data_IF_194368448232
#
_entry.id   IF_194368448232
#
_cell.length_a   1.000
_cell.length_b   1.000
_cell.length_c   1.000
_cell.angle_alpha   90.00
_cell.angle_beta   90.00
_cell.angle_gamma   90.00
#
_symmetry.space_group_name_H-M   'P 1'
#
loop_
_entity.id
_entity.type
_entity.pdbx_description
1 polymer ?
#
# COMPACT_ATOMS: atom_id res chain seq x y z
N UNK A 1 0.24 -19.19 -18.85
CA UNK A 1 -0.56 -19.17 -19.66
C UNK A 1 -0.75 -17.71 -19.77
N UNK A 2 -0.53 -17.10 -20.68
CA UNK A 2 -0.70 -15.86 -21.32
C UNK A 2 -2.01 -15.26 -22.01
N UNK A 3 -2.90 -16.39 -22.67
CA UNK A 3 -4.24 -15.91 -23.02
C UNK A 3 -5.17 -15.88 -21.99
N UNK A 4 -5.04 -16.98 -20.82
CA UNK A 4 -6.15 -16.85 -19.70
C UNK A 4 -5.81 -15.35 -18.83
N UNK A 5 -4.18 -14.54 -18.68
CA UNK A 5 -4.06 -13.42 -18.25
C UNK A 5 -5.13 -12.25 -18.81
N UNK A 6 -4.81 -12.29 -20.28
CA UNK A 6 -5.55 -11.27 -20.69
C UNK A 6 -7.00 -11.15 -20.78
N UNK A 7 -7.34 -12.47 -21.28
CA UNK A 7 -8.75 -12.80 -20.73
C UNK A 7 -9.56 -12.07 -19.26
N UNK A 8 -8.51 -12.76 -18.32
CA UNK A 8 -9.16 -12.36 -17.18
C UNK A 8 -8.66 -10.49 -16.87
N UNK A 9 -7.93 -10.36 -17.51
CA UNK A 9 -7.47 -8.23 -17.71
C UNK A 9 -8.88 -8.15 -18.22
N UNK A 10 -8.90 -8.56 -19.43
CA UNK A 10 -10.30 -7.80 -20.34
C UNK A 10 -11.83 -8.09 -19.44
N UNK A 11 -11.77 -8.80 -19.12
CA UNK A 11 -13.11 -9.40 -17.84
C UNK A 11 -13.50 -7.98 -16.80
N UNK A 12 -12.13 -7.80 -15.94
CA UNK A 12 -12.03 -7.13 -14.77
C UNK A 12 -12.12 -5.34 -15.86
N UNK A 13 -11.82 -5.06 -16.55
CA UNK A 13 -12.10 -3.94 -16.92
C UNK A 13 -13.63 -3.72 -17.76
N UNK A 14 -13.50 -5.26 -18.50
CA UNK A 14 -15.22 -4.60 -19.19
C UNK A 14 -16.34 -4.70 -17.98
N UNK A 15 -16.10 -5.19 -16.73
CA UNK A 15 -16.56 -4.89 -15.13
C UNK A 15 -16.83 -3.82 -14.48
N UNK A 16 -15.47 -3.27 -14.79
CA UNK A 16 -14.87 -2.28 -14.07
C UNK A 16 -14.44 -2.83 -12.39
N UNK A 17 -13.87 -3.91 -12.46
CA UNK A 17 -13.18 -4.72 -11.12
C UNK A 17 -11.76 -4.08 -11.40
N UNK A 18 -11.37 -3.97 -10.11
CA UNK A 18 -9.35 -3.64 -9.95
C UNK A 18 -9.17 -5.21 -10.08
N UNK A 19 -8.06 -5.38 -10.91
CA UNK A 19 -7.20 -6.11 -11.17
C UNK A 19 -6.73 -6.62 -10.01
N UNK A 20 -5.83 -6.03 -9.05
CA UNK A 20 -4.91 -6.40 -8.45
C UNK A 20 -5.84 -6.86 -7.32
N UNK A 21 -6.65 -6.48 -6.39
CA UNK A 21 -7.50 -7.23 -5.67
C UNK A 21 -8.22 -8.53 -6.02
N UNK A 22 -9.14 -8.46 -7.25
CA UNK A 22 -9.69 -9.73 -8.12
C UNK A 22 -8.44 -10.82 -7.94
N UNK A 23 -7.36 -10.73 -8.50
CA UNK A 23 -6.23 -11.54 -9.03
C UNK A 23 -5.53 -12.18 -7.13
N UNK A 24 -5.75 -11.44 -6.66
CA UNK A 24 -5.08 -11.32 -4.85
C UNK A 24 -6.24 -12.22 -4.35
N UNK A 25 -7.60 -11.81 -4.53
CA UNK A 25 -8.25 -12.25 -3.61
C UNK A 25 -8.51 -14.33 -4.19
N UNK A 26 -8.29 -14.18 -5.78
CA UNK A 26 -8.41 -15.81 -6.20
C UNK A 26 -6.96 -16.40 -5.60
N UNK A 27 -5.73 -15.71 -5.84
CA UNK A 27 -4.63 -16.58 -5.32
C UNK A 27 -5.20 -17.10 -4.01
N UNK A 28 -5.73 -16.53 -3.00
CA UNK A 28 -5.82 -16.61 -1.95
C UNK A 28 -6.87 -18.07 -1.72
N UNK A 29 -7.64 -17.69 -2.05
CA UNK A 29 -8.84 -18.51 -2.46
C UNK A 29 -7.81 -20.28 -3.21
N UNK A 30 -7.26 -20.44 -3.91
CA UNK A 30 -6.50 -20.89 -4.16
C UNK A 30 -5.42 -21.75 -3.23
N UNK A 31 -5.11 -20.60 -2.36
CA UNK A 31 -4.11 -21.19 -1.33
C UNK A 31 -4.99 -22.16 -0.47
N UNK A 32 -6.31 -21.78 0.16
CA UNK A 32 -6.80 -22.12 0.93
C UNK A 32 -7.94 -23.21 0.28
N UNK A 33 -7.74 -23.37 -1.15
CA UNK A 33 -7.68 -24.87 -1.53
C UNK A 33 -6.90 -26.14 -1.56
N UNK A 34 -5.64 -25.41 -2.16
CA UNK A 34 -4.13 -26.22 -1.65
C UNK A 34 -4.30 -26.55 -0.14
N UNK A 35 -4.64 -25.83 0.68
CA UNK A 35 -4.75 -26.35 1.80
C UNK A 35 -5.99 -26.61 2.85
N UNK A 36 -6.58 -27.41 1.81
CA UNK A 36 -8.07 -28.29 1.91
C UNK A 36 -9.65 -27.36 3.21
N UNK A 37 -8.80 -26.01 2.93
CA UNK A 37 -9.93 -24.89 3.59
C UNK A 37 -11.32 -24.90 2.73
N UNK A 38 -11.12 -24.75 0.87
CA UNK A 38 -12.21 -24.72 0.24
C UNK A 38 -12.14 -25.84 -0.36
N UNK A 39 -13.49 -26.53 -0.72
CA UNK A 39 -13.78 -27.70 -1.16
C UNK A 39 -14.88 -27.71 -2.66
N UNK A 40 -14.56 -28.59 -3.27
CA UNK A 40 -15.18 -28.56 -4.60
C UNK A 40 -16.91 -28.15 -4.09
N UNK A 41 -17.01 -28.86 -3.09
CA UNK A 41 -18.84 -28.43 -2.97
C UNK A 41 -19.12 -26.78 -2.98
N UNK A 42 -18.12 -26.21 -1.87
CA UNK A 42 -17.57 -24.40 -1.76
C UNK A 42 -17.68 -23.74 -3.24
N UNK A 43 -17.29 -24.80 -3.91
CA UNK A 43 -16.97 -23.64 -5.18
C UNK A 43 -18.31 -24.16 -6.55
N UNK A 44 -18.91 -24.89 -6.31
CA UNK A 44 -19.51 -25.49 -7.40
C UNK A 44 -19.26 -26.62 -8.60
N UNK A 45 -17.70 -26.89 -8.07
CA UNK A 45 -17.31 -28.00 -8.72
C UNK A 45 -15.90 -27.65 -9.69
N UNK A 46 -16.01 -26.47 -9.14
CA UNK A 46 -14.61 -25.64 -10.11
C UNK A 46 -13.36 -26.01 -8.91
N UNK A 47 -12.27 -26.84 -9.53
CA UNK A 47 -11.10 -26.60 -8.98
C UNK A 47 -10.12 -25.88 -8.47
N UNK A 48 -9.69 -25.45 -7.81
CA UNK A 48 -8.79 -23.80 -7.41
C UNK A 48 -7.15 -24.12 -7.53
N UNK A 49 -6.84 -25.58 -8.46
CA UNK A 49 -5.77 -25.85 -8.18
C UNK A 49 -4.46 -24.62 -8.75
N UNK A 50 -3.39 -24.34 -8.21
CA UNK A 50 -2.47 -23.32 -8.75
C UNK A 50 -1.96 -24.04 -9.83
N UNK A 51 -1.77 -22.65 -10.80
CA UNK A 51 -1.56 -22.54 -12.03
C UNK A 51 -2.25 -23.12 -13.39
N UNK A 52 -3.72 -22.91 -12.60
CA UNK A 52 -4.81 -23.33 -13.49
C UNK A 52 -5.51 -21.85 -14.20
N UNK A 53 -5.19 -21.71 -15.08
CA UNK A 53 -5.93 -20.79 -16.04
C UNK A 53 -7.05 -20.73 -16.04
N UNK A 54 -7.42 -21.72 -16.59
CA UNK A 54 -9.17 -21.82 -16.93
C UNK A 54 -9.92 -21.71 -15.68
N UNK A 55 -9.53 -21.75 -14.33
CA UNK A 55 -10.20 -21.55 -13.27
C UNK A 55 -9.77 -20.40 -13.09
N UNK A 56 -9.29 -19.78 -12.76
CA UNK A 56 -9.31 -18.24 -12.76
C UNK A 56 -9.85 -17.49 -13.35
N UNK A 57 -9.95 -17.83 -15.04
CA UNK A 57 -10.84 -16.80 -15.94
C UNK A 57 -12.34 -16.96 -15.55
N UNK A 58 -12.62 -18.39 -14.75
CA UNK A 58 -13.96 -18.60 -14.87
C UNK A 58 -14.27 -18.12 -13.29
N UNK A 59 -13.49 -17.91 -12.40
CA UNK A 59 -13.49 -17.46 -11.13
C UNK A 59 -14.28 -15.73 -11.40
N UNK A 60 -13.42 -15.29 -12.53
CA UNK A 60 -13.25 -14.03 -12.58
C UNK A 60 -14.55 -13.51 -13.23
N UNK A 61 -15.19 -14.14 -13.86
CA UNK A 61 -16.48 -14.39 -14.50
C UNK A 61 -18.04 -14.02 -13.54
N UNK A 62 -17.33 -15.51 -12.06
CA UNK A 62 -18.41 -15.54 -11.55
C UNK A 62 -18.29 -14.45 -10.52
N UNK A 63 -17.38 -13.65 -9.93
CA UNK A 63 -16.87 -12.84 -9.38
C UNK A 63 -17.43 -11.25 -9.87
N UNK A 64 -17.69 -10.84 -11.66
CA UNK A 64 -18.23 -9.81 -11.81
C UNK A 64 -19.78 -9.71 -12.04
N UNK A 65 -20.07 -11.44 -12.00
CA UNK A 65 -21.45 -11.53 -12.06
C UNK A 65 -22.26 -11.97 -10.38
N UNK A 66 -21.68 -11.88 -9.71
CA UNK A 66 -21.92 -12.26 -7.95
C UNK A 66 -22.56 -13.23 -8.63
N UNK A 67 -22.16 -14.61 -8.65
CA UNK A 67 -22.91 -15.70 -9.07
C UNK A 67 -21.90 -16.87 -8.44
N UNK A 68 -22.69 -17.58 -7.85
CA UNK A 68 -22.06 -19.38 -7.28
C UNK A 68 -21.18 -18.74 -5.67
N UNK A 69 -20.10 -19.31 -5.79
CA UNK A 69 -18.77 -18.43 -5.15
C UNK A 69 -18.28 -17.64 -5.61
N UNK A 70 -18.63 -17.15 -6.79
CA UNK A 70 -18.36 -15.41 -7.10
C UNK A 70 -18.96 -14.36 -6.43
N UNK A 71 -19.74 -14.91 -5.50
CA UNK A 71 -20.65 -13.84 -4.62
C UNK A 71 -19.95 -13.66 -3.10
N UNK A 72 -19.38 -14.97 -2.80
CA UNK A 72 -18.18 -14.29 -1.88
C UNK A 72 -17.17 -13.94 -1.83
N UNK A 73 -16.55 -14.15 -3.12
CA UNK A 73 -15.21 -13.74 -3.36
C UNK A 73 -15.37 -12.19 -3.78
N UNK A 74 -16.78 -11.59 -4.66
CA UNK A 74 -16.84 -10.36 -4.56
C UNK A 74 -16.80 -9.07 -3.89
N UNK A 75 -16.29 -10.16 -2.35
CA UNK A 75 -16.33 -9.10 -1.29
C UNK A 75 -14.63 -8.62 -0.67
N UNK A 76 -13.77 -9.43 -1.58
CA UNK A 76 -12.42 -9.26 -1.44
C UNK A 76 -12.26 -10.61 -0.19
N UNK A 77 -11.03 -10.59 -0.31
CA UNK A 77 -9.78 -11.94 0.58
C UNK A 77 -10.37 -11.86 1.80
N UNK A 78 -10.15 -10.73 2.58
CA UNK A 78 -10.57 -10.45 3.84
C UNK A 78 -12.11 -10.80 4.18
N UNK A 79 -12.88 -10.43 3.65
CA UNK A 79 -14.41 -10.75 3.37
C UNK A 79 -14.80 -11.85 3.36
N UNK A 80 -14.18 -12.63 2.57
CA UNK A 80 -14.43 -13.81 2.20
C UNK A 80 -14.20 -15.24 3.34
N UNK A 81 -12.83 -14.85 3.39
CA UNK A 81 -11.98 -15.52 4.41
C UNK A 81 -13.29 -15.19 6.39
N UNK A 82 -13.94 -13.99 6.14
CA UNK A 82 -14.72 -14.24 7.49
C UNK A 82 -16.23 -15.01 7.40
N UNK A 83 -16.47 -14.87 6.06
CA UNK A 83 -17.84 -15.71 5.98
C UNK A 83 -17.24 -16.89 5.77
N UNK A 84 -16.24 -17.66 5.44
CA UNK A 84 -15.69 -18.92 4.95
C UNK A 84 -15.30 -19.75 6.24
N UNK A 85 -14.68 -18.86 7.27
CA UNK A 85 -14.02 -19.36 8.26
C UNK A 85 -13.19 -20.08 8.34
N UNK A 86 -12.81 -21.58 9.03
CA UNK A 86 -11.91 -22.25 8.74
C UNK A 86 -10.48 -22.32 8.82
N UNK A 87 -10.34 -20.92 9.43
CA UNK A 87 -8.76 -20.91 9.25
C UNK A 87 -8.15 -20.07 8.06
N UNK A 88 -9.20 -19.91 7.33
CA UNK A 88 -8.77 -19.22 6.17
C UNK A 88 -8.07 -17.91 6.45
N UNK A 89 -8.10 -16.96 7.21
CA UNK A 89 -7.89 -15.90 7.50
C UNK A 89 -6.08 -15.91 7.83
N UNK A 90 -5.60 -17.00 7.65
CA UNK A 90 -4.60 -17.13 8.00
C UNK A 90 -3.43 -16.92 6.80
N UNK A 91 -4.27 -16.91 5.67
CA UNK A 91 -3.40 -16.83 4.32
C UNK A 91 -3.49 -15.68 3.76
N UNK A 92 -4.63 -14.58 4.63
CA UNK A 92 -4.34 -13.16 3.59
C UNK A 92 -3.30 -12.26 3.49
N UNK A 93 -3.31 -11.99 2.43
CA UNK A 93 -2.01 -11.04 1.68
C UNK A 93 -2.75 -9.75 1.78
N UNK A 94 -3.53 -9.10 3.22
CA UNK A 94 -3.96 -7.77 3.11
C UNK A 94 -3.34 -6.92 3.63
N UNK A 95 -3.77 -5.70 4.09
CA UNK A 95 -3.27 -4.40 4.87
C UNK A 95 -4.47 -3.38 4.77
N UNK A 96 -4.79 -3.49 6.08
CA UNK A 96 -6.42 -2.45 6.28
C UNK A 96 -7.71 -3.44 5.08
N UNK A 97 -7.79 -4.48 5.20
CA UNK A 97 -8.15 -5.47 4.07
C UNK A 97 -8.19 -4.78 2.21
N UNK A 98 -7.57 -4.11 2.13
CA UNK A 98 -6.93 -4.18 1.06
C UNK A 98 -6.03 -5.18 0.40
N UNK A 99 -6.26 -5.77 -0.69
CA UNK A 99 -5.17 -7.05 -0.86
C UNK A 99 -3.38 -6.18 -1.39
N UNK A 100 -2.52 -6.70 -0.97
CA UNK A 100 -0.98 -6.03 -1.84
C UNK A 100 -0.61 -6.36 -3.25
N UNK A 101 -0.47 -5.47 -3.72
CA UNK A 101 -0.19 -5.26 -5.01
C UNK A 101 1.11 -6.46 -5.07
N UNK A 102 1.99 -6.67 -6.43
CA UNK A 102 2.89 -7.23 -6.67
C UNK A 102 4.34 -6.99 -6.56
N UNK A 103 4.76 -6.71 -5.18
CA UNK A 103 5.70 -6.62 -4.64
C UNK A 103 6.14 -7.07 -3.41
N UNK A 104 7.01 -7.56 -3.65
CA UNK A 104 7.11 -8.13 -2.07
C UNK A 104 8.17 -7.34 -0.75
N UNK A 105 7.77 -7.36 0.35
CA UNK A 105 8.65 -6.11 1.51
C UNK A 105 9.41 -6.96 2.04
N UNK A 106 9.80 -8.40 1.82
CA UNK A 106 10.68 -9.06 2.28
C UNK A 106 12.54 -8.63 1.22
N UNK A 107 12.08 -7.68 0.02
CA UNK A 107 13.28 -7.56 -0.95
C UNK A 107 13.01 -5.82 -0.72
N UNK A 108 11.85 -5.21 -0.95
CA UNK A 108 11.76 -3.93 -1.07
C UNK A 108 11.24 -3.41 0.70
N UNK A 109 12.31 -3.27 1.62
CA UNK A 109 11.82 -3.83 2.92
C UNK A 109 11.08 -2.40 3.64
N UNK A 110 11.32 -1.08 2.47
CA UNK A 110 10.44 0.16 3.10
C UNK A 110 9.06 0.21 3.07
N UNK A 111 8.69 -0.76 1.71
CA UNK A 111 7.04 -0.95 1.56
C UNK A 111 6.79 -1.74 2.71
N UNK A 112 6.95 -2.52 3.20
CA UNK A 112 6.80 -3.20 4.61
C UNK A 112 5.86 -2.11 5.34
N UNK A 113 6.87 -1.28 5.59
CA UNK A 113 6.10 -0.02 6.48
C UNK A 113 5.08 0.81 5.40
N UNK A 114 5.43 0.78 4.68
CA UNK A 114 4.22 1.72 3.81
C UNK A 114 2.92 0.91 3.84
N UNK A 115 3.64 -0.27 3.28
CA UNK A 115 1.56 -1.29 3.53
C UNK A 115 0.74 -1.14 4.63
N UNK A 116 2.02 -1.48 5.54
CA UNK A 116 0.96 -1.13 6.66
C UNK A 116 0.33 0.26 7.15
N UNK A 117 1.07 1.18 6.78
CA UNK A 117 1.01 2.68 7.39
C UNK A 117 -0.25 3.48 6.37
N UNK A 118 -0.26 3.25 5.31
CA UNK A 118 -0.65 4.04 4.20
C UNK A 118 -2.18 4.24 4.56
N UNK A 119 -2.95 5.10 4.46
CA UNK A 119 -4.20 5.07 4.97
C UNK A 119 -5.01 4.16 4.01
N UNK A 120 -5.06 3.98 2.94
CA UNK A 120 -5.96 3.06 2.30
C UNK A 120 -5.44 1.94 1.72
N UNK A 121 -4.54 1.47 2.54
CA UNK A 121 -3.93 0.09 2.81
C UNK A 121 -3.12 0.01 1.59
N UNK A 122 -2.62 -1.91 1.42
CA UNK A 122 -1.47 -1.88 1.00
C UNK A 122 -1.45 -1.20 -0.75
N UNK A 123 -0.60 0.01 -0.83
CA UNK A 123 -0.30 0.48 -2.32
C UNK A 123 0.74 0.51 -2.45
N UNK A 124 1.64 0.30 -3.76
CA UNK A 124 3.05 0.55 -4.59
C UNK A 124 3.29 1.48 -4.59
N UNK A 125 2.52 2.68 -5.54
CA UNK A 125 2.66 4.17 -5.85
C UNK A 125 2.69 5.21 -5.44
N UNK A 126 1.93 5.10 -3.74
CA UNK A 126 1.98 5.26 -2.64
C UNK A 126 3.51 6.11 -2.55
N UNK A 127 4.87 5.22 -2.61
CA UNK A 127 6.27 5.37 -1.94
C UNK A 127 7.01 4.92 -2.95
N UNK A 128 8.03 5.84 -3.09
CA UNK A 128 9.12 4.84 -4.17
C UNK A 128 9.60 3.77 -3.71
N UNK A 129 10.61 3.14 -4.37
CA UNK A 129 10.45 1.54 -4.23
C UNK A 129 12.29 1.55 -3.60
N UNK A 130 12.65 1.18 -2.64
CA UNK A 130 14.30 1.53 -2.01
C UNK A 130 15.30 1.42 -2.85
N UNK A 131 15.24 0.12 -3.91
CA UNK A 131 16.70 0.63 -5.25
C UNK A 131 16.47 1.94 -5.64
N UNK A 132 15.47 2.74 -5.82
CA UNK A 132 15.96 3.94 -6.98
C UNK A 132 16.51 4.87 -5.53
N UNK A 133 17.10 4.55 -4.50
CA UNK A 133 17.47 6.03 -3.23
C UNK A 133 18.92 5.48 -3.81
N UNK A 134 19.58 4.67 -4.16
CA UNK A 134 20.77 4.38 -5.04
C UNK A 134 21.01 4.78 -6.43
N UNK A 135 19.95 4.19 -7.01
CA UNK A 135 19.66 4.57 -8.27
C UNK A 135 20.23 6.09 -9.35
N UNK A 136 19.00 7.11 -8.62
CA UNK A 136 18.86 8.65 -9.03
C UNK A 136 19.17 9.60 -7.99
N UNK A 137 20.49 9.32 -7.28
CA UNK A 137 20.64 10.44 -6.08
C UNK A 137 20.40 11.49 -6.84
N UNK A 138 20.80 11.95 -7.97
CA UNK A 138 20.50 13.70 -7.99
C UNK A 138 18.97 14.04 -8.18
N UNK A 139 17.96 12.79 -8.39
CA UNK A 139 16.39 13.30 -8.11
C UNK A 139 16.29 12.98 -6.67
N UNK A 140 17.02 11.83 -6.24
CA UNK A 140 16.74 12.07 -4.24
C UNK A 140 17.23 13.59 -3.85
N UNK A 141 18.34 13.97 -4.23
CA UNK A 141 19.12 15.21 -3.76
C UNK A 141 17.97 16.44 -3.80
N UNK A 142 16.90 16.55 -4.53
CA UNK A 142 16.31 17.49 -4.74
C UNK A 142 15.07 17.73 -4.02
N UNK A 143 14.68 16.36 -3.33
CA UNK A 143 13.73 16.21 -1.89
C UNK A 143 14.36 16.12 -0.73
N UNK A 144 15.93 16.65 -0.97
CA UNK A 144 16.37 16.36 0.45
C UNK A 144 17.18 14.65 1.12
N UNK A 145 16.92 14.14 0.27
CA UNK A 145 17.36 12.85 0.23
C UNK A 145 19.20 12.28 0.03
N UNK A 146 20.10 12.34 0.64
CA UNK A 146 21.35 12.17 0.41
C UNK A 146 21.58 11.18 0.90
N UNK A 147 21.61 9.95 1.78
CA UNK A 147 22.07 9.65 2.30
C UNK A 147 21.48 7.63 1.90
N UNK A 148 21.63 7.36 0.70
CA UNK A 148 20.91 5.82 0.45
C UNK A 148 21.83 4.04 1.16
N UNK A 149 21.30 3.73 1.62
CA UNK A 149 21.00 2.58 1.95
C UNK A 149 21.87 1.07 1.69
N UNK A 150 21.97 0.24 2.24
CA UNK A 150 22.55 -1.04 1.61
C UNK A 150 21.11 -1.82 1.23
N UNK A 151 20.96 -2.68 0.25
CA UNK A 151 20.05 -3.72 -0.15
C UNK A 151 19.71 -3.86 1.14
N UNK A 152 18.36 -4.42 1.40
CA UNK A 152 17.88 -4.94 3.01
C UNK A 152 17.54 -3.90 3.64
N UNK A 153 18.33 -2.59 4.34
CA UNK A 153 18.49 -1.80 5.37
C UNK A 153 16.77 -1.71 5.60
N UNK A 154 16.28 -1.40 6.92
CA UNK A 154 14.98 -0.91 7.40
C UNK A 154 15.49 -0.41 8.34
N UNK A 155 16.07 1.09 8.71
CA UNK A 155 16.41 1.78 9.53
C UNK A 155 15.74 3.01 9.36
N UNK A 156 15.76 3.73 10.35
CA UNK A 156 15.63 5.43 10.10
C UNK A 156 15.59 6.13 8.86
N UNK A 157 16.48 5.94 8.23
CA UNK A 157 17.13 6.91 7.19
C UNK A 157 16.06 6.34 5.83
N UNK A 158 16.08 4.74 5.83
CA UNK A 158 14.74 3.96 5.04
C UNK A 158 13.84 4.71 5.22
N UNK A 159 12.96 4.65 6.62
CA UNK A 159 12.44 5.54 6.83
C UNK A 159 11.74 6.82 6.58
N UNK A 160 12.83 7.76 6.50
CA UNK A 160 13.05 8.69 6.27
C UNK A 160 12.43 8.76 4.50
N UNK A 161 13.35 8.02 3.67
CA UNK A 161 13.23 8.05 2.49
C UNK A 161 11.48 7.05 1.95
N UNK A 162 10.72 6.91 2.60
CA UNK A 162 9.74 6.02 2.55
C UNK A 162 9.03 7.25 2.70
N UNK A 163 9.07 8.43 3.87
CA UNK A 163 7.95 9.25 4.27
C UNK A 163 8.25 9.92 3.35
N UNK A 164 9.68 10.43 2.74
CA UNK A 164 9.66 11.55 2.22
C UNK A 164 9.20 11.58 0.25
N UNK A 165 9.52 10.70 0.24
CA UNK A 165 8.98 9.93 -1.44
C UNK A 165 7.54 9.29 -1.11
N UNK A 166 6.55 9.37 -0.19
CA UNK A 166 5.30 9.02 0.14
C UNK A 166 4.75 10.83 -0.09
N UNK A 167 5.22 11.62 0.46
CA UNK A 167 4.68 12.77 0.23
C UNK A 167 4.92 13.33 -1.10
N UNK A 168 6.02 13.59 -1.63
CA UNK A 168 6.23 13.70 -3.49
C UNK A 168 4.60 12.64 -4.18
N UNK A 169 4.89 11.62 -3.56
CA UNK A 169 3.61 10.71 -4.39
C UNK A 169 2.16 11.70 -3.80
N UNK A 170 2.17 11.37 -3.25
CA UNK A 170 0.70 12.10 -2.45
C UNK A 170 0.35 13.45 -2.97
N UNK A 171 1.47 14.65 -3.24
CA UNK A 171 1.44 15.66 -3.92
C UNK A 171 1.23 15.58 -5.21
N UNK A 172 1.86 14.65 -6.30
CA UNK A 172 1.39 14.18 -7.31
C UNK A 172 0.29 13.72 -7.51
N UNK A 173 -0.35 12.78 -7.05
CA UNK A 173 -1.71 12.34 -6.67
C UNK A 173 -2.75 13.64 -6.65
N UNK A 174 -2.36 14.83 -5.72
CA UNK A 174 -3.59 16.23 -5.18
C UNK A 174 -3.04 17.08 -6.78
N UNK A 175 -2.20 16.88 -7.03
CA UNK A 175 -1.87 17.65 -8.37
C UNK A 175 -2.51 17.31 -9.16
N UNK A 176 -3.09 15.89 -9.41
CA UNK A 176 -3.57 15.21 -11.10
C UNK A 176 -2.63 15.38 -11.93
N UNK A 177 -1.27 15.09 -11.97
CA UNK A 177 -0.67 14.80 -12.49
C UNK A 177 0.02 13.28 -12.84
N UNK A 178 0.48 12.85 -14.16
CA UNK A 178 0.97 11.38 -13.76
C UNK A 178 2.22 11.30 -13.55
N UNK A 179 1.97 10.13 -12.12
CA UNK A 179 3.49 9.56 -11.35
C UNK A 179 4.65 9.29 -12.56
N UNK A 180 3.78 8.29 -13.82
CA UNK A 180 5.16 7.93 -14.46
C UNK A 180 5.72 8.93 -15.70
N UNK A 181 5.45 10.60 -15.24
CA UNK A 181 6.15 11.73 -15.88
C UNK A 181 6.80 12.53 -14.77
N UNK A 182 5.96 12.84 -13.71
CA UNK A 182 6.54 13.46 -12.59
C UNK A 182 7.01 12.40 -11.25
N UNK A 183 7.12 11.33 -11.87
CA UNK A 183 7.07 10.64 -10.00
C UNK A 183 8.42 10.61 -9.97
N UNK A 184 9.06 10.38 -8.60
CA UNK A 184 10.22 10.24 -7.48
C UNK A 184 11.52 10.59 -8.32
N UNK A 185 11.82 9.33 -9.02
CA UNK A 185 13.25 8.66 -9.53
C UNK A 185 13.07 8.65 -11.31
N UNK A 186 12.94 7.42 -11.89
CA UNK A 186 12.89 7.44 -13.43
C UNK A 186 12.19 7.81 -14.55
N UNK A 187 11.40 8.88 -13.72
CA UNK A 187 10.31 9.35 -14.82
C UNK A 187 10.95 10.64 -15.58
N UNK A 188 10.21 11.11 -16.20
CA UNK A 188 10.47 12.14 -17.24
C UNK A 188 10.96 13.39 -16.81
N UNK A 189 9.95 13.75 -16.15
CA UNK A 189 10.12 15.28 -15.47
C UNK A 189 10.93 15.39 -13.58
N UNK A 190 11.67 16.28 -13.35
CA UNK A 190 12.01 16.08 -11.74
C UNK A 190 11.19 16.74 -10.89
N UNK A 191 10.84 17.35 -9.47
CA UNK A 191 10.05 17.94 -8.51
C UNK A 191 10.44 19.41 -8.96
N UNK A 192 12.06 19.58 -9.10
CA UNK A 192 11.53 21.28 -9.55
C UNK A 192 11.32 21.43 -11.06
N UNK A 193 10.96 20.70 -11.88
CA UNK A 193 10.47 20.84 -13.65
C UNK A 193 8.80 21.12 -13.07
N UNK A 194 8.61 20.09 -12.41
CA UNK A 194 7.22 19.97 -11.18
C UNK A 194 6.85 21.23 -10.92
N UNK A 195 7.57 22.13 -9.94
CA UNK A 195 7.49 23.30 -9.58
C UNK A 195 7.35 24.13 -10.38
N UNK A 196 8.21 23.91 -11.91
CA UNK A 196 8.13 25.39 -12.99
C UNK A 196 7.02 25.34 -13.84
N UNK A 197 6.44 24.10 -13.54
CA UNK A 197 5.65 23.90 -14.44
C UNK A 197 4.08 24.19 -13.83
N UNK A 198 4.11 24.47 -12.27
CA UNK A 198 3.17 24.69 -11.72
C UNK A 198 3.09 26.23 -11.36
N UNK A 199 4.48 26.44 -11.73
CA UNK A 199 4.22 28.20 -11.10
C UNK A 199 3.84 28.39 -12.99
N UNK A 200 4.39 28.11 -13.71
CA UNK A 200 3.82 28.94 -15.05
C UNK A 200 2.22 28.51 -15.15
N UNK A 201 1.67 27.75 -14.82
CA UNK A 201 0.27 27.62 -15.32
C UNK A 201 -0.48 28.50 -14.39
N UNK A 202 -0.36 27.92 -12.66
CA UNK A 202 -0.98 28.73 -11.20
C UNK A 202 -1.00 30.26 -11.38
N UNK A 203 0.22 30.83 -11.89
CA UNK A 203 1.13 31.85 -11.62
C UNK A 203 1.94 31.96 -10.04
N UNK A 204 1.08 31.07 -9.38
CA UNK A 204 2.39 30.82 -8.15
C UNK A 204 3.83 30.72 -7.68
N UNK A 205 3.99 30.96 -6.73
CA UNK A 205 5.80 31.10 -6.17
C UNK A 205 5.94 30.14 -5.78
N UNK A 206 5.85 28.80 -5.96
CA UNK A 206 6.04 27.57 -5.13
C UNK A 206 7.22 26.77 -5.48
N UNK A 207 7.49 26.10 -4.76
CA UNK A 207 8.90 24.99 -4.58
C UNK A 207 9.19 23.62 -4.28
N UNK A 208 9.78 22.76 -4.23
CA UNK A 208 9.55 21.37 -3.96
C UNK A 208 9.16 20.74 -2.80
N UNK A 209 9.73 22.20 -1.52
CA UNK A 209 9.39 22.19 -0.16
C UNK A 209 8.28 22.47 0.07
N UNK A 210 7.18 22.98 -0.68
CA UNK A 210 5.95 23.46 -1.03
C UNK A 210 5.20 22.32 -1.10
N UNK A 211 5.99 21.85 -2.10
CA UNK A 211 4.57 20.56 -2.85
C UNK A 211 4.47 19.27 -2.19
N UNK A 212 6.05 19.17 -1.07
CA UNK A 212 6.07 18.37 -0.46
C UNK A 212 4.95 17.97 0.79
N UNK A 213 5.06 19.87 1.27
CA UNK A 213 4.05 19.99 1.90
C UNK A 213 2.38 19.66 1.96
N UNK A 214 2.05 19.79 0.55
CA UNK A 214 1.15 19.47 -0.04
C UNK A 214 0.67 17.82 0.37
N UNK A 215 1.61 17.67 -0.31
CA UNK A 215 1.76 16.00 -0.20
C UNK A 215 1.52 15.30 1.52
N UNK A 216 2.19 15.90 2.49
CA UNK A 216 2.39 15.38 3.90
C UNK A 216 0.79 15.58 4.37
N UNK A 217 0.41 17.08 3.80
CA UNK A 217 -0.94 17.56 4.41
C UNK A 217 -2.28 16.55 4.09
N UNK A 218 -1.96 16.36 2.80
CA UNK A 218 -2.82 14.78 2.42
C UNK A 218 -2.82 14.08 2.85
N UNK A 219 -1.98 12.99 3.35
CA UNK A 219 -1.48 12.05 4.48
C UNK A 219 -2.20 12.27 5.21
N UNK A 220 -1.54 13.51 6.04
CA UNK A 220 -2.32 13.24 7.91
C UNK A 220 -4.00 13.86 7.96
N UNK A 221 -4.19 14.50 6.75
CA UNK A 221 -5.95 14.87 6.69
C UNK A 221 -6.61 12.87 6.45
N UNK A 222 -5.94 12.13 5.67
CA UNK A 222 -6.37 10.97 5.60
C UNK A 222 -6.07 10.11 6.59
N UNK A 223 -5.37 9.80 7.65
CA UNK A 223 -4.95 9.89 8.48
C UNK A 223 -5.57 10.07 9.76
N UNK A 224 -6.06 11.44 9.68
CA UNK A 224 -6.72 12.03 10.51
C UNK A 224 -8.70 11.22 10.30
N UNK A 225 -8.82 11.36 9.27
CA UNK A 225 -10.40 10.47 9.13
C UNK A 225 -10.15 9.12 9.36
N UNK A 226 -9.27 8.21 9.41
CA UNK A 226 -8.97 7.14 9.79
C UNK A 226 -9.18 7.12 11.22
N UNK A 227 -8.25 8.04 12.34
CA UNK A 227 -8.10 7.89 13.60
C UNK A 227 -9.97 8.07 13.84
N UNK A 228 -10.39 9.10 13.55
CA UNK A 228 -12.01 9.62 13.54
C UNK A 228 -12.89 8.22 13.40
N UNK A 229 -12.49 7.07 12.31
CA UNK A 229 -13.21 5.74 11.98
C UNK A 229 -12.97 4.98 13.10
N UNK A 230 -11.73 5.52 13.99
CA UNK A 230 -11.59 4.19 15.12
C UNK A 230 -10.04 3.11 14.58
N UNK A 231 -9.54 3.67 13.41
CA UNK A 231 -8.50 3.08 12.86
C UNK A 231 -7.11 3.71 13.08
N UNK A 232 -6.37 3.16 13.85
CA UNK A 232 -5.36 3.52 14.49
C UNK A 232 -3.85 2.49 14.16
N UNK A 233 -3.17 2.42 15.32
CA UNK A 233 -1.71 1.55 15.01
C UNK A 233 -2.24 0.04 15.11
N UNK A 234 -3.17 -0.03 15.69
CA UNK A 234 -3.74 -1.90 15.36
C UNK A 234 -3.88 -2.07 13.82
N UNK A 235 -4.11 -1.43 13.53
CA UNK A 235 -5.05 -1.57 11.89
C UNK A 235 -3.77 -1.82 10.76
N UNK A 236 -2.43 -0.83 11.27
CA UNK A 236 -1.01 -0.89 10.87
C UNK A 236 -0.11 -2.25 10.96
N UNK A 237 -0.74 -3.16 10.20
CA UNK A 237 -0.13 -4.64 10.49
C UNK A 237 0.25 -5.30 9.03
N UNK A 238 1.21 -5.93 8.96
CA UNK A 238 1.40 -7.20 7.73
C UNK A 238 1.06 -8.49 7.91
N UNK A 239 0.78 -8.87 7.06
CA UNK A 239 0.55 -10.31 6.74
C UNK A 239 1.54 -11.56 7.74
N UNK A 240 1.37 -12.50 8.85
CA UNK A 240 2.32 -13.20 9.42
C UNK A 240 3.42 -13.62 8.26
N UNK A 241 2.73 -13.96 7.31
CA UNK A 241 3.48 -15.12 6.03
C UNK A 241 4.88 -14.28 5.67
N UNK A 242 4.88 -12.79 5.83
CA UNK A 242 6.04 -12.10 5.21
C UNK A 242 7.35 -12.14 6.30
N UNK A 243 7.00 -12.35 7.28
CA UNK A 243 7.76 -12.75 8.29
C UNK A 243 8.43 -14.23 9.14
N UNK A 244 6.88 -15.31 9.20
CA UNK A 244 7.17 -16.43 9.18
C UNK A 244 8.02 -17.30 8.12
N UNK A 245 7.70 -16.83 6.93
CA UNK A 245 8.04 -17.72 5.58
C UNK A 245 8.59 -17.16 4.56
N UNK A 246 10.12 -17.87 4.68
CA UNK A 246 10.79 -16.82 3.93
C UNK A 246 10.73 -17.24 2.45
N UNK A 247 11.24 -16.48 1.40
CA UNK A 247 11.00 -16.68 0.40
C UNK A 247 12.10 -17.41 -0.25
N UNK A 248 11.16 -18.60 -1.41
CA UNK A 248 11.86 -19.92 -1.78
C UNK A 248 12.14 -19.34 -3.54
N UNK A 249 13.49 -19.44 -3.76
CA UNK A 249 13.91 -19.43 -5.09
C UNK A 249 14.86 -18.22 -5.18
N UNK A 250 15.51 -18.44 -6.79
CA UNK A 250 16.09 -17.48 -6.75
C UNK A 250 16.91 -16.44 -6.40
N UNK A 251 17.06 -15.25 -6.44
CA UNK A 251 18.41 -13.92 -6.09
C UNK A 251 17.68 -13.72 -4.38
N UNK A 252 16.46 -13.88 -4.58
CA UNK A 252 15.64 -13.73 -2.97
C UNK A 252 15.45 -15.00 -2.05
N UNK A 253 16.02 -15.53 -2.63
CA UNK A 253 16.00 -17.17 -1.38
C UNK A 253 16.17 -16.82 -0.15
N UNK A 254 15.85 -17.38 0.84
CA UNK A 254 15.54 -17.57 2.28
C UNK A 254 15.35 -15.84 3.09
N UNK A 255 14.95 -15.07 2.16
CA UNK A 255 14.46 -13.60 2.79
C UNK A 255 13.32 -13.13 3.40
N UNK A 256 13.07 -13.26 4.49
CA UNK A 256 12.10 -13.00 5.58
C UNK A 256 12.31 -11.35 6.20
N UNK A 257 11.01 -10.65 6.55
CA UNK A 257 11.53 -9.88 7.77
C UNK A 257 11.55 -10.16 8.81
N UNK A 258 12.38 -9.25 9.87
CA UNK A 258 12.34 -9.91 11.00
C UNK A 258 11.52 -9.15 12.20
N UNK A 259 10.46 -9.77 12.42
CA UNK A 259 9.37 -8.87 13.51
C UNK A 259 9.42 -7.41 14.50
N UNK A 260 10.86 -7.89 14.79
CA UNK A 260 11.54 -6.86 15.39
C UNK A 260 12.20 -5.79 14.82
N UNK A 261 12.60 -5.62 14.30
CA UNK A 261 13.35 -4.76 13.25
C UNK A 261 11.96 -4.08 12.50
N UNK A 262 11.26 -4.99 12.02
CA UNK A 262 9.85 -4.16 11.33
C UNK A 262 8.97 -3.11 12.07
N UNK A 263 8.63 -3.67 13.58
CA UNK A 263 8.12 -3.11 14.32
C UNK A 263 9.29 -1.97 15.16
N UNK A 264 10.38 -1.55 14.95
CA UNK A 264 11.40 -0.29 15.80
C UNK A 264 11.46 0.46 14.04
N UNK A 265 11.47 0.14 13.04
CA UNK A 265 11.03 0.87 11.83
C UNK A 265 9.77 1.49 11.97
N UNK A 266 8.76 1.18 11.48
CA UNK A 266 7.08 1.29 12.14
C UNK A 266 7.12 2.32 13.52
N UNK A 267 7.50 2.32 14.16
CA UNK A 267 8.00 3.07 15.40
C UNK A 267 8.75 4.65 14.99
N UNK A 268 9.89 4.27 14.13
CA UNK A 268 10.58 5.36 13.43
C UNK A 268 9.87 6.33 12.48
N UNK A 269 9.27 5.68 11.50
CA UNK A 269 8.04 6.29 10.40
C UNK A 269 7.00 6.95 11.32
N UNK A 270 6.83 6.65 12.65
CA UNK A 270 5.43 7.59 13.56
C UNK A 270 6.32 8.66 14.01
N UNK A 271 7.33 8.58 14.21
CA UNK A 271 8.92 9.67 15.23
C UNK A 271 8.37 10.56 14.09
N UNK A 272 9.10 10.30 12.47
CA UNK A 272 9.24 11.13 11.13
C UNK A 272 7.67 12.04 11.04
N UNK A 273 6.81 11.33 10.98
CA UNK A 273 5.57 11.91 10.54
C UNK A 273 4.93 12.36 11.79
N UNK A 274 5.41 12.47 13.03
CA UNK A 274 5.18 13.42 14.64
C UNK A 274 4.09 12.76 14.69
N UNK A 275 3.84 11.19 14.63
CA UNK A 275 2.54 10.49 14.77
C UNK A 275 3.01 10.17 16.64
N UNK A 276 1.70 9.77 17.11
CA UNK A 276 1.91 8.88 18.34
C UNK A 276 2.12 7.42 17.92
N UNK A 277 3.18 7.07 19.03
CA UNK A 277 3.73 5.29 18.40
C UNK A 277 2.89 4.37 19.15
N UNK A 278 1.47 4.62 19.76
CA UNK A 278 0.91 3.94 20.72
C UNK A 278 0.32 3.70 19.81
N UNK A 279 -0.99 4.49 19.43
CA UNK A 279 -2.13 5.03 18.87
C UNK A 279 -1.71 4.88 17.03
N UNK A 280 -0.23 5.37 16.42
CA UNK A 280 -0.44 5.66 15.64
C UNK A 280 -1.65 6.90 14.95
N UNK A 281 -1.68 7.53 15.68
CA UNK A 281 -2.46 9.26 15.70
C UNK A 281 -1.54 10.19 15.64
N UNK A 282 -1.86 11.31 14.33
CA UNK A 282 -1.25 12.23 14.07
C UNK A 282 -1.36 13.14 15.57
N UNK A 283 -0.39 14.06 16.01
CA UNK A 283 -0.23 14.61 16.74
C UNK A 283 -0.90 16.25 16.81
N UNK A 284 -1.51 17.05 17.56
CA UNK A 284 -1.65 18.14 17.80
C UNK A 284 -1.16 19.13 16.90
N UNK A 285 0.27 19.00 17.15
CA UNK A 285 1.22 20.24 16.90
C UNK A 285 1.58 19.34 15.11
N UNK A 286 1.68 18.40 14.66
CA UNK A 286 2.12 17.77 13.11
C UNK A 286 0.59 18.51 12.27
N UNK A 287 -0.58 18.23 13.04
CA UNK A 287 -1.88 18.97 12.48
C UNK A 287 -1.95 20.70 12.20
N UNK A 288 -1.78 21.08 13.21
CA UNK A 288 -1.76 22.90 13.22
C UNK A 288 -0.39 23.22 12.11
N UNK A 289 1.30 22.12 11.99
CA UNK A 289 1.66 22.89 11.69
C UNK A 289 1.74 22.73 10.11
N UNK A 290 0.62 22.01 9.60
CA UNK A 290 0.22 21.89 7.81
C UNK A 290 -1.13 22.33 8.42
N UNK A 291 -1.78 23.53 8.78
CA UNK A 291 -2.91 24.25 8.69
C UNK A 291 -3.82 23.45 8.58
N UNK A 292 -4.14 22.51 9.18
CA UNK A 292 -4.89 21.60 9.46
C UNK A 292 -5.87 21.45 11.35
N UNK A 293 -5.23 22.25 11.59
CA UNK A 293 -6.02 22.70 13.18
C UNK A 293 -7.71 22.66 13.27
N UNK A 294 -7.62 23.08 12.52
CA UNK A 294 -9.55 22.91 12.03
C UNK A 294 -9.96 21.84 12.12
N UNK A 295 -9.52 20.41 11.26
CA UNK A 295 -9.88 19.64 11.40
C UNK A 295 -10.40 18.59 12.72
N UNK A 296 -9.23 18.93 13.78
CA UNK A 296 -9.31 18.65 14.90
C UNK A 296 -10.02 19.06 15.50
N UNK A 297 -10.31 20.72 15.89
CA UNK A 297 -11.26 21.51 16.56
C UNK A 297 -11.93 21.58 16.28
N UNK A 298 -12.57 21.09 14.93
CA UNK A 298 -14.40 21.20 14.62
C UNK A 298 -14.70 19.40 14.76
N UNK A 299 -14.03 18.68 15.16
CA UNK A 299 -14.20 17.50 14.95
C UNK A 299 -14.11 16.76 16.75
N UNK A 300 -15.29 16.44 17.49
CA UNK A 300 -15.43 16.21 18.76
C UNK A 300 -14.67 15.11 18.91
N UNK A 301 -15.33 13.65 17.99
CA UNK A 301 -14.50 12.76 17.59
C UNK A 301 -12.92 12.48 18.06
N UNK A 302 -12.63 13.42 17.11
CA UNK A 302 -10.95 13.30 16.14
C UNK A 302 -10.38 14.45 17.94
N UNK A 303 -10.98 15.31 18.04
CA UNK A 303 -10.09 16.41 19.35
C UNK A 303 -10.14 14.73 20.60
N UNK A 304 -10.43 13.91 20.56
CA UNK A 304 -10.37 12.97 21.80
C UNK A 304 -9.59 12.01 21.39
N UNK A 305 -8.69 11.81 20.23
CA UNK A 305 -7.23 10.56 19.94
C UNK A 305 -6.66 11.60 19.64
N UNK A 306 -6.60 12.96 18.64
CA UNK A 306 -5.73 14.16 18.67
C UNK A 306 -5.49 14.59 19.48
N UNK A 307 -4.12 14.97 20.02
CA UNK A 307 -3.87 15.33 21.60
C UNK A 307 -2.53 16.18 21.33
#
# INVERSE_FOLDING_TARGET
>A
DMDAIIRANALCNMHGMDTISCGATISWAMECWAEGKITAEDTGGIELNYGSGEAMVKMTELIAKREGFGKILAEGSKKAAEIIGRGTEDYLITSKGQEAPAHMPQVKRSLSVIYATNPFGADHESSEHDPAYKAYPERMEQIGLTNPQEKLALNEEMMRFAMVTQHLSSAVDSLSVCAFIFGVSFQLYDAKQLAEVLNAVTGWDTDVTEILAVGERRLNMLRAFNSREGIGRESDTLPKKMFKRPLEGGRSDGYALDEKEWEVALEDYYRLCDWDTKTGHPSLKKMESLGLGWVVAENEALSQVVT
#
